data_IF_314037684418
#
_entry.id   IF_314037684418
#
_cell.length_a   1.000
_cell.length_b   1.000
_cell.length_c   1.000
_cell.angle_alpha   90.00
_cell.angle_beta   90.00
_cell.angle_gamma   90.00
#
_symmetry.space_group_name_H-M   'P 1'
#
loop_
_entity.id
_entity.type
_entity.pdbx_description
1 polymer ?
#
# COMPACT_ATOMS: atom_id res chain seq x y z
N UNK A 1 18.81 -54.88 -37.48
CA UNK A 1 19.19 -54.97 -35.77
C UNK A 1 18.96 -53.40 -34.81
N UNK A 2 17.98 -53.31 -34.66
CA UNK A 2 17.96 -51.94 -33.49
C UNK A 2 18.45 -50.78 -33.58
N UNK A 3 17.37 -49.75 -33.25
CA UNK A 3 16.59 -49.31 -31.90
C UNK A 3 15.30 -48.12 -32.50
N UNK A 4 14.24 -48.36 -32.27
CA UNK A 4 13.46 -47.17 -31.78
C UNK A 4 13.92 -46.56 -30.95
N UNK A 5 13.35 -45.28 -31.01
CA UNK A 5 12.23 -44.66 -29.83
C UNK A 5 12.92 -42.71 -29.94
N UNK A 6 12.07 -41.77 -30.43
CA UNK A 6 11.98 -40.55 -30.07
C UNK A 6 11.01 -39.33 -30.80
N UNK A 7 10.10 -39.73 -30.27
CA UNK A 7 8.53 -39.00 -30.71
C UNK A 7 8.06 -38.84 -29.22
N UNK A 8 7.98 -38.03 -28.47
CA UNK A 8 7.24 -37.86 -27.23
C UNK A 8 7.66 -37.21 -26.15
N UNK A 9 7.77 -36.16 -26.33
CA UNK A 9 7.66 -35.83 -24.99
C UNK A 9 7.66 -33.77 -25.54
N UNK A 10 6.83 -33.40 -26.08
CA UNK A 10 6.76 -31.93 -26.51
C UNK A 10 5.10 -31.53 -26.82
N UNK A 11 4.51 -32.26 -25.94
CA UNK A 11 2.96 -31.51 -25.83
C UNK A 11 2.40 -31.47 -24.40
N UNK A 12 3.09 -31.06 -23.71
CA UNK A 12 3.04 -30.72 -21.70
C UNK A 12 2.90 -28.98 -21.51
N UNK A 13 3.42 -28.29 -22.53
CA UNK A 13 3.76 -26.77 -22.15
C UNK A 13 3.04 -25.91 -22.48
N UNK A 14 2.00 -26.15 -23.27
CA UNK A 14 1.23 -25.20 -23.93
C UNK A 14 -0.34 -24.74 -23.09
N UNK A 15 -0.19 -25.53 -22.27
CA UNK A 15 -1.73 -25.51 -21.78
C UNK A 15 -2.13 -24.29 -20.02
N UNK A 16 -0.70 -24.03 -20.02
CA UNK A 16 -0.46 -23.16 -18.38
C UNK A 16 -0.68 -21.40 -18.91
N UNK A 17 0.06 -21.09 -20.03
CA UNK A 17 -0.47 -19.95 -20.80
C UNK A 17 -1.67 -19.21 -20.78
N UNK A 18 -2.67 -20.06 -21.46
CA UNK A 18 -3.38 -19.71 -21.85
C UNK A 18 -4.67 -19.20 -20.59
N UNK A 19 -4.20 -20.39 -19.76
CA UNK A 19 -5.22 -19.94 -18.07
C UNK A 19 -4.67 -18.33 -17.50
N UNK A 20 -3.76 -17.61 -17.12
CA UNK A 20 -3.06 -16.65 -16.63
C UNK A 20 -3.69 -15.71 -18.00
N UNK A 21 -3.19 -15.91 -19.06
CA UNK A 21 -4.34 -14.44 -19.80
C UNK A 21 -5.62 -14.57 -20.02
N UNK A 22 -6.48 -16.08 -19.77
CA UNK A 22 -7.87 -16.01 -19.90
C UNK A 22 -8.10 -15.19 -18.09
N UNK A 23 -7.24 -15.28 -17.24
CA UNK A 23 -7.73 -14.50 -16.14
C UNK A 23 -7.48 -13.71 -16.00
N UNK A 24 -6.38 -12.83 -16.50
CA UNK A 24 -5.83 -11.87 -16.59
C UNK A 24 -6.78 -10.87 -17.66
N UNK A 25 -7.55 -11.57 -18.51
CA UNK A 25 -8.65 -10.79 -19.68
C UNK A 25 -10.02 -10.74 -18.97
N UNK A 26 -10.20 -12.01 -18.08
CA UNK A 26 -11.84 -12.00 -17.47
C UNK A 26 -11.25 -10.45 -16.52
N UNK A 27 -10.48 -10.26 -15.81
CA UNK A 27 -10.73 -9.68 -14.73
C UNK A 27 -10.42 -8.26 -15.20
N UNK A 28 -9.78 -7.99 -16.68
CA UNK A 28 -10.21 -6.55 -17.00
C UNK A 28 -11.60 -6.16 -17.56
N UNK A 29 -12.50 -7.13 -18.18
CA UNK A 29 -13.41 -7.43 -18.69
C UNK A 29 -14.79 -7.13 -17.63
N UNK A 30 -14.64 -7.67 -16.66
CA UNK A 30 -15.57 -7.08 -15.59
C UNK A 30 -15.30 -6.09 -15.04
N UNK A 31 -14.32 -5.42 -15.02
CA UNK A 31 -13.84 -4.16 -14.21
C UNK A 31 -14.59 -2.86 -15.11
N UNK A 32 -15.07 -3.09 -16.43
CA UNK A 32 -15.41 -2.37 -17.50
C UNK A 32 -16.98 -2.50 -17.79
N UNK A 33 -17.50 -2.86 -16.77
CA UNK A 33 -19.45 -2.64 -16.86
C UNK A 33 -19.82 -2.75 -15.56
N UNK A 34 -19.39 -1.75 -14.66
CA UNK A 34 -20.35 -1.80 -13.44
C UNK A 34 -20.93 -0.63 -13.35
N UNK A 35 -22.60 -0.89 -13.22
CA UNK A 35 -23.64 0.34 -13.31
C UNK A 35 -23.18 1.42 -12.03
N UNK A 36 -24.10 2.33 -12.83
CA UNK A 36 -23.35 3.88 -11.37
C UNK A 36 -23.95 3.50 -10.29
N UNK A 37 -23.60 3.18 -9.35
CA UNK A 37 -24.51 2.49 -7.98
C UNK A 37 -23.69 3.00 -6.99
N UNK A 38 -24.13 3.11 -5.75
CA UNK A 38 -23.64 3.66 -4.56
C UNK A 38 -22.47 3.45 -4.09
N UNK A 39 -21.61 4.51 -3.93
CA UNK A 39 -20.78 4.62 -3.73
C UNK A 39 -19.85 3.69 -2.61
N UNK A 40 -20.24 3.27 -2.02
CA UNK A 40 -20.22 2.47 -0.96
C UNK A 40 -20.07 0.57 -1.54
N UNK A 41 -21.06 0.48 -2.67
CA UNK A 41 -20.74 -0.63 -3.26
C UNK A 41 -19.49 -0.93 -4.06
N UNK A 42 -18.37 0.15 -4.38
CA UNK A 42 -17.38 -0.24 -5.15
C UNK A 42 -15.96 -1.00 -4.00
N UNK A 43 -16.08 -0.33 -3.27
CA UNK A 43 -15.16 -0.43 -2.40
C UNK A 43 -15.34 -1.96 -1.39
N UNK A 44 -16.51 -1.64 -1.07
CA UNK A 44 -16.68 -3.11 -0.20
C UNK A 44 -16.64 -4.47 -1.48
N UNK A 45 -17.06 -4.66 -2.49
CA UNK A 45 -17.18 -5.56 -3.03
C UNK A 45 -15.55 -5.54 -3.71
N UNK A 46 -15.04 -4.76 -3.62
CA UNK A 46 -13.53 -4.64 -4.01
C UNK A 46 -12.38 -5.06 -3.10
N UNK A 47 -13.33 -4.78 -1.37
CA UNK A 47 -11.97 -5.13 -0.42
C UNK A 47 -12.73 -6.79 -0.33
N UNK A 48 -13.80 -7.12 -0.38
CA UNK A 48 -14.15 -8.76 -0.42
C UNK A 48 -13.86 -9.50 -1.59
N UNK A 49 -13.44 -9.19 -2.90
CA UNK A 49 -12.61 -9.58 -3.76
C UNK A 49 -11.45 -10.07 -3.77
N UNK A 50 -10.67 -9.23 -3.12
CA UNK A 50 -9.39 -9.06 -2.45
C UNK A 50 -9.01 -10.50 -1.39
N UNK A 51 -9.96 -10.48 -0.69
CA UNK A 51 -10.09 -10.86 1.02
C UNK A 51 -10.33 -12.62 0.96
N UNK A 52 -11.43 -12.98 -0.39
CA UNK A 52 -12.25 -13.94 -0.89
C UNK A 52 -12.14 -15.12 -0.12
N UNK A 53 -9.93 -15.56 -0.37
CA UNK A 53 -9.64 -16.66 0.29
C UNK A 53 -8.97 -16.91 1.63
N UNK A 54 -9.39 -15.33 2.31
CA UNK A 54 -8.18 -15.11 3.61
C UNK A 54 -9.50 -15.27 4.45
N UNK A 55 -8.70 -16.17 5.87
CA UNK A 55 -9.36 -16.26 6.88
C UNK A 55 -9.88 -15.25 7.98
N UNK A 56 -7.85 -15.46 8.68
CA UNK A 56 -7.49 -13.93 9.42
C UNK A 56 -7.80 -13.30 9.01
N UNK A 57 -7.76 -12.08 10.01
CA UNK A 57 -7.51 -10.65 9.85
C UNK A 57 -6.15 -10.09 9.88
N UNK A 58 -5.32 -10.78 9.64
CA UNK A 58 -4.05 -10.91 9.51
C UNK A 58 -3.49 -11.11 8.30
N UNK A 59 -4.48 -12.01 7.22
CA UNK A 59 -4.20 -12.50 5.94
C UNK A 59 -4.91 -11.54 4.98
N UNK A 60 -5.74 -11.04 5.79
CA UNK A 60 -7.00 -10.23 4.74
C UNK A 60 -6.18 -8.83 4.75
N UNK A 61 -5.60 -8.12 5.73
CA UNK A 61 -4.24 -6.87 5.96
C UNK A 61 -3.48 -7.17 4.82
N UNK A 62 -2.79 -8.72 4.90
CA UNK A 62 -1.54 -8.47 3.97
C UNK A 62 -2.55 -8.63 2.57
N UNK A 63 -3.52 -9.21 2.43
CA UNK A 63 -3.89 -9.05 0.61
C UNK A 63 -4.31 -7.64 0.46
N UNK A 64 -4.96 -6.81 0.88
CA UNK A 64 -5.19 -5.52 0.85
C UNK A 64 -3.68 -4.80 0.93
N UNK A 65 -2.89 -4.65 1.51
CA UNK A 65 -1.68 -4.09 1.82
C UNK A 65 -0.93 -4.95 0.06
N UNK A 66 -0.93 -6.16 -0.04
CA UNK A 66 -0.32 -7.03 -1.20
C UNK A 66 -0.81 -6.10 -2.41
N UNK A 67 -2.37 -6.27 -2.66
CA UNK A 67 -3.25 -5.68 -4.05
C UNK A 67 -3.01 -3.96 -4.09
N UNK A 68 -2.88 -3.10 -3.00
CA UNK A 68 -2.85 -1.74 -3.30
C UNK A 68 -1.38 -1.81 -4.06
N UNK A 69 0.03 -2.08 -3.34
CA UNK A 69 1.23 -2.26 -3.72
C UNK A 69 1.52 -2.85 -4.75
N UNK A 70 0.55 -3.73 -5.66
CA UNK A 70 1.11 -4.11 -7.11
C UNK A 70 -0.50 -3.74 -7.88
N UNK A 71 -0.90 -2.52 -7.78
CA UNK A 71 -1.90 -2.32 -8.57
C UNK A 71 -1.98 -0.52 -8.64
N UNK A 72 -1.77 -0.05 -7.75
CA UNK A 72 -1.72 1.40 -7.63
C UNK A 72 -0.18 1.66 -7.55
N UNK A 73 0.22 2.93 -8.77
CA UNK A 73 1.88 3.26 -8.95
C UNK A 73 1.68 4.28 -7.73
N UNK A 74 3.25 5.09 -7.82
CA UNK A 74 3.23 6.33 -6.91
C UNK A 74 3.00 7.00 -8.39
N UNK A 75 2.21 8.35 -7.72
CA UNK A 75 1.95 9.59 -8.87
C UNK A 75 3.02 10.56 -8.73
N UNK A 76 4.26 10.64 -9.11
CA UNK A 76 5.09 11.49 -9.03
C UNK A 76 4.05 12.99 -9.49
N UNK A 77 3.81 12.60 -10.69
CA UNK A 77 2.73 14.31 -10.96
C UNK A 77 1.89 14.86 -10.25
N UNK A 78 0.99 14.25 -9.36
CA UNK A 78 0.38 14.81 -7.97
C UNK A 78 1.26 15.10 -6.95
N UNK A 79 1.71 14.71 -6.70
CA UNK A 79 2.99 15.33 -5.46
C UNK A 79 3.65 16.82 -6.49
N UNK A 80 4.02 17.17 -8.01
CA UNK A 80 4.69 17.98 -7.70
C UNK A 80 3.77 19.31 -8.21
N UNK A 81 2.16 18.75 -8.77
CA UNK A 81 1.78 19.75 -9.41
C UNK A 81 0.27 20.18 -8.38
N UNK A 82 0.50 21.39 -8.25
CA UNK A 82 -0.62 22.61 -7.47
C UNK A 82 -2.06 22.32 -7.67
N UNK A 83 -1.82 21.98 -9.31
CA UNK A 83 -3.30 22.11 -9.61
C UNK A 83 -4.03 20.54 -9.44
N UNK A 84 -3.36 19.56 -9.50
CA UNK A 84 -3.42 18.04 -9.38
C UNK A 84 -3.84 18.37 -7.91
N UNK A 85 -3.15 18.77 -7.10
CA UNK A 85 -3.22 18.61 -5.47
C UNK A 85 -4.06 19.24 -4.93
N UNK A 86 -4.74 20.57 -5.64
CA UNK A 86 -6.16 21.35 -5.32
C UNK A 86 -7.42 20.96 -5.70
N UNK A 87 -7.20 20.00 -6.92
CA UNK A 87 -8.26 19.36 -7.35
C UNK A 87 -8.65 17.91 -5.80
N UNK A 88 -7.81 17.08 -6.26
CA UNK A 88 -7.67 15.56 -5.66
C UNK A 88 -8.22 15.77 -4.15
N UNK A 89 -7.24 16.38 -3.18
CA UNK A 89 -6.82 16.70 -2.40
C UNK A 89 -8.22 17.19 -1.80
N UNK A 90 -9.11 17.79 -2.33
CA UNK A 90 -10.71 18.21 -1.86
C UNK A 90 -11.33 17.09 -0.86
N UNK A 91 -11.32 15.63 -1.16
CA UNK A 91 -11.71 15.14 0.01
C UNK A 91 -10.79 13.83 0.01
N UNK A 92 -10.90 13.07 1.15
CA UNK A 92 -10.36 11.45 1.04
C UNK A 92 -10.66 11.01 0.10
N UNK A 93 -12.20 10.74 -0.07
CA UNK A 93 -13.08 9.83 -0.80
C UNK A 93 -13.02 10.58 -2.33
N UNK A 94 -12.44 11.40 -2.79
CA UNK A 94 -12.04 12.12 -4.02
C UNK A 94 -10.61 11.47 -4.48
N UNK A 95 -9.83 11.55 -3.36
CA UNK A 95 -8.52 10.92 -3.63
C UNK A 95 -8.01 9.27 -4.02
N UNK A 96 -9.19 9.28 -2.94
CA UNK A 96 -9.37 7.31 -3.04
C UNK A 96 -10.19 6.82 -4.23
N UNK A 97 -11.00 7.98 -4.94
CA UNK A 97 -11.55 7.34 -6.31
C UNK A 97 -10.63 8.05 -7.61
N UNK A 98 -9.75 8.82 -7.22
CA UNK A 98 -8.47 8.87 -8.32
C UNK A 98 -7.83 7.93 -8.09
N UNK A 99 -7.13 7.30 -6.58
CA UNK A 99 -6.80 6.54 -6.86
C UNK A 99 -7.19 5.06 -7.69
N UNK A 100 -8.17 4.80 -7.19
CA UNK A 100 -8.79 3.34 -8.21
C UNK A 100 -8.72 3.80 -9.21
N UNK A 101 -9.44 5.02 -10.22
CA UNK A 101 -9.49 5.27 -11.06
C UNK A 101 -8.18 5.29 -12.27
N UNK A 102 -7.42 5.74 -11.46
CA UNK A 102 -6.21 5.94 -12.10
C UNK A 102 -4.68 5.36 -11.96
N UNK A 103 -5.27 4.27 -11.04
CA UNK A 103 -3.98 3.29 -10.85
C UNK A 103 -2.77 3.82 -9.96
N UNK A 104 -3.35 4.84 -9.72
CA UNK A 104 -2.06 5.81 -9.10
C UNK A 104 -2.08 7.06 -8.24
N UNK A 105 -1.38 6.84 -7.10
CA UNK A 105 -1.87 7.94 -5.80
C UNK A 105 -0.44 8.32 -5.10
N UNK A 106 -0.19 9.41 -4.21
CA UNK A 106 0.40 9.46 -3.34
C UNK A 106 0.44 8.90 -1.83
N UNK A 107 1.60 9.14 -1.06
CA UNK A 107 1.21 8.78 0.56
C UNK A 107 0.26 8.54 1.11
N UNK A 108 -0.60 9.78 1.33
CA UNK A 108 -1.90 10.11 1.75
C UNK A 108 -2.76 9.24 1.26
N UNK A 109 -3.07 9.31 0.00
CA UNK A 109 -3.68 7.87 -0.77
C UNK A 109 -3.54 6.68 -0.86
N UNK A 110 -2.62 6.19 -0.72
CA UNK A 110 -2.17 4.91 -0.38
C UNK A 110 -2.80 4.21 1.31
N UNK A 111 -2.51 5.86 2.30
CA UNK A 111 -2.79 5.34 3.58
C UNK A 111 -4.52 5.50 3.56
N UNK A 112 -5.01 6.62 2.91
CA UNK A 112 -6.65 6.38 3.14
C UNK A 112 -7.38 5.16 2.36
N UNK A 113 -6.71 4.99 1.04
CA UNK A 113 -7.40 3.56 0.46
C UNK A 113 -6.66 2.29 1.32
N UNK A 114 -6.25 2.16 1.82
CA UNK A 114 -5.42 0.81 2.36
C UNK A 114 -6.88 1.11 3.91
N UNK A 115 -6.71 2.11 5.08
CA UNK A 115 -7.98 2.17 5.58
C UNK A 115 -9.30 2.23 5.23
N UNK A 116 -9.48 2.38 4.01
CA UNK A 116 -10.84 2.27 3.62
C UNK A 116 -11.29 1.27 3.35
N UNK A 117 -10.41 0.22 2.45
CA UNK A 117 -10.33 -1.36 2.35
C UNK A 117 -10.31 -2.02 3.46
N UNK A 118 -9.87 -1.77 4.69
CA UNK A 118 -9.52 -2.40 5.82
C UNK A 118 -10.68 -2.67 6.32
N UNK A 119 -11.66 -1.01 6.73
CA UNK A 119 -13.19 -0.88 7.06
C UNK A 119 -13.73 -1.94 6.84
N UNK A 120 -14.26 -1.82 4.83
CA UNK A 120 -15.26 -2.60 4.11
C UNK A 120 -15.22 -4.39 5.05
N UNK A 121 -13.97 -4.48 5.81
CA UNK A 121 -13.66 -6.09 5.96
C UNK A 121 -13.93 -6.16 7.42
N UNK A 122 -13.98 -5.02 8.02
CA UNK A 122 -14.19 -5.26 9.58
C UNK A 122 -12.83 -4.94 10.64
N UNK A 123 -11.88 -4.65 9.65
CA UNK A 123 -10.04 -4.30 10.45
C UNK A 123 -10.37 -3.15 10.55
N UNK A 124 -9.83 -2.78 11.92
CA UNK A 124 -9.59 -1.29 12.57
C UNK A 124 -7.98 -1.16 11.94
N UNK A 125 -7.87 0.15 10.80
CA UNK A 125 -6.60 1.21 10.41
C UNK A 125 -7.02 1.92 11.09
N UNK A 126 -5.48 3.15 11.58
CA UNK A 126 -5.48 4.02 11.61
C UNK A 126 -4.54 4.79 10.54
N UNK A 127 -4.77 5.88 10.17
CA UNK A 127 -4.00 6.82 9.21
C UNK A 127 -3.50 7.70 10.05
N UNK A 128 -1.45 7.67 9.74
CA UNK A 128 -0.71 8.64 10.54
C UNK A 128 -0.36 9.49 9.70
N UNK A 129 -0.31 10.57 10.12
CA UNK A 129 0.59 11.60 9.46
C UNK A 129 2.13 11.64 10.44
N UNK A 130 2.95 12.19 9.51
CA UNK A 130 4.24 12.38 10.27
C UNK A 130 5.63 13.17 9.22
N UNK A 131 6.90 12.34 9.63
CA UNK A 131 7.92 12.88 9.03
C UNK A 131 8.78 11.95 8.81
N UNK A 132 9.73 11.36 7.96
CA UNK A 132 10.35 10.53 7.14
C UNK A 132 11.90 10.92 7.42
N UNK A 133 13.06 10.34 7.70
CA UNK A 133 13.94 10.44 7.30
C UNK A 133 14.45 10.70 5.43
N UNK A 134 15.02 11.39 5.34
CA UNK A 134 14.70 12.13 3.37
C UNK A 134 16.71 10.89 3.08
N UNK A 135 16.26 10.56 2.43
CA UNK A 135 17.12 10.63 1.50
C UNK A 135 16.74 12.06 0.18
N UNK A 136 17.74 12.60 0.00
CA UNK A 136 17.94 13.92 -0.78
C UNK A 136 17.84 15.66 0.31
N UNK A 137 18.01 16.42 -0.59
CA UNK A 137 18.50 17.75 0.61
C UNK A 137 17.80 18.32 0.84
N UNK A 138 17.83 19.41 2.15
CA UNK A 138 18.49 20.56 2.83
C UNK A 138 17.06 21.98 2.29
N UNK A 139 15.70 21.34 1.78
CA UNK A 139 15.04 22.25 1.26
C UNK A 139 13.75 22.59 2.10
N UNK A 140 13.27 21.51 3.01
CA UNK A 140 11.90 21.34 3.09
C UNK A 140 11.91 22.24 4.40
N UNK A 141 11.00 23.07 5.09
CA UNK A 141 11.07 23.30 6.44
C UNK A 141 10.75 22.28 7.38
N UNK A 142 11.82 21.78 8.40
CA UNK A 142 11.93 20.65 8.91
C UNK A 142 10.80 20.46 9.99
N UNK A 143 9.90 21.20 9.96
CA UNK A 143 8.77 20.97 11.22
C UNK A 143 7.43 20.60 10.31
N UNK A 144 7.71 20.46 8.98
CA UNK A 144 6.10 20.41 8.53
C UNK A 144 6.13 19.14 8.17
N UNK A 145 4.23 18.53 8.50
CA UNK A 145 4.24 17.14 8.24
C UNK A 145 4.43 16.59 6.46
N UNK A 146 4.97 16.10 6.05
CA UNK A 146 5.13 15.25 5.06
C UNK A 146 5.13 13.80 4.60
N UNK A 147 4.66 13.26 5.51
CA UNK A 147 4.33 11.75 5.13
C UNK A 147 3.31 11.39 5.67
N UNK A 148 2.57 10.31 5.34
CA UNK A 148 1.02 9.82 5.72
C UNK A 148 1.95 8.22 5.49
N UNK A 149 0.83 7.55 6.73
CA UNK A 149 1.40 5.71 6.69
C UNK A 149 -0.17 5.24 7.37
N UNK A 150 -0.04 3.87 7.09
CA UNK A 150 -0.82 3.38 8.32
C UNK A 150 -0.35 1.98 9.81
N UNK A 151 -0.97 2.21 10.95
CA UNK A 151 -1.15 0.97 11.23
C UNK A 151 -2.45 0.42 11.54
N UNK A 152 -2.14 -0.94 11.41
CA UNK A 152 -3.59 -1.75 11.52
C UNK A 152 -3.57 -2.64 12.85
N UNK A 153 -4.84 -2.72 13.64
CA UNK A 153 -4.75 -3.36 14.19
C UNK A 153 -5.04 -5.28 14.04
N UNK A 154 -4.30 -6.01 14.40
CA UNK A 154 -4.35 -7.71 14.20
C UNK A 154 -3.95 -8.09 15.73
N UNK A 155 -5.07 -9.10 15.71
CA UNK A 155 -4.98 -9.86 17.14
C UNK A 155 -4.88 -9.10 18.61
N UNK A 156 -5.39 -8.23 18.26
CA UNK A 156 -5.25 -7.03 19.50
C UNK A 156 -4.63 -5.60 19.47
N UNK A 157 -3.57 -5.75 18.63
CA UNK A 157 -2.16 -4.96 19.00
C UNK A 157 -2.49 -4.68 17.49
N UNK A 158 -1.78 -3.00 17.77
CA UNK A 158 -1.40 -2.21 16.41
C UNK A 158 0.05 -2.63 16.08
N UNK A 159 -0.01 -2.68 14.79
CA UNK A 159 1.40 -3.04 13.78
C UNK A 159 0.95 -1.86 12.72
N UNK A 160 2.75 -1.60 12.60
CA UNK A 160 3.04 -0.21 11.41
C UNK A 160 3.48 -0.88 10.30
N UNK A 161 3.05 0.02 9.06
CA UNK A 161 3.23 -0.43 8.10
C UNK A 161 3.42 0.63 6.78
N UNK A 162 3.90 0.82 5.37
CA UNK A 162 4.30 2.12 4.58
C UNK A 162 3.68 1.34 3.52
N UNK A 163 2.43 1.83 2.86
CA UNK A 163 2.76 1.01 1.13
C UNK A 163 3.66 1.83 0.54
N UNK A 164 3.59 2.99 0.78
CA UNK A 164 4.58 3.84 0.18
C UNK A 164 6.19 3.95 -0.10
N UNK A 165 6.76 3.15 1.06
CA UNK A 165 7.78 2.56 0.87
C UNK A 165 8.25 1.25 0.34
N UNK A 166 7.10 0.22 0.62
CA UNK A 166 6.70 -0.75 0.41
C UNK A 166 6.91 -0.76 -1.45
N UNK A 167 6.44 -0.27 -1.92
CA UNK A 167 6.32 0.08 -3.70
C UNK A 167 7.57 0.59 -4.05
N UNK A 168 8.06 1.67 -3.45
CA UNK A 168 9.88 2.14 -3.61
C UNK A 168 10.80 1.36 -3.57
N UNK A 169 10.69 0.07 -2.40
CA UNK A 169 11.55 -0.34 -2.19
C UNK A 169 11.31 -1.82 -2.96
N UNK A 170 10.33 -2.37 -3.34
CA UNK A 170 10.16 -3.46 -4.23
C UNK A 170 11.02 -3.67 -5.35
N UNK A 171 10.88 -5.52 -5.71
CA UNK A 171 11.77 -5.30 -6.60
C UNK A 171 10.99 -6.55 -7.70
N UNK A 172 11.12 -6.57 -9.02
CA UNK A 172 10.18 -7.09 -10.01
C UNK A 172 8.58 -7.32 -9.82
N UNK A 173 8.63 -5.87 -9.38
CA UNK A 173 6.82 -5.34 -9.36
C UNK A 173 6.25 -6.59 -7.94
N UNK A 174 6.92 -6.43 -7.29
CA UNK A 174 7.13 -6.98 -5.87
C UNK A 174 6.83 -6.05 -4.90
N UNK A 175 6.00 -5.49 -3.92
CA UNK A 175 6.35 -4.90 -2.67
C UNK A 175 7.60 -5.44 -1.48
N UNK A 176 8.11 -4.24 -0.96
CA UNK A 176 9.41 -4.90 -0.51
C UNK A 176 8.68 -5.74 1.23
N UNK A 177 8.31 -6.33 1.52
CA UNK A 177 7.19 -6.58 2.59
C UNK A 177 8.10 -6.43 3.97
N UNK A 178 9.43 -6.14 4.16
CA UNK A 178 9.87 -5.48 5.27
C UNK A 178 8.77 -4.21 6.02
N UNK A 179 8.57 -2.96 5.12
CA UNK A 179 7.28 -2.31 4.98
C UNK A 179 5.89 -2.94 5.35
N UNK A 180 5.43 -4.11 5.72
CA UNK A 180 4.36 -4.39 6.49
C UNK A 180 4.60 -5.07 7.50
N UNK A 181 4.08 -4.89 8.69
CA UNK A 181 4.28 -5.18 9.61
C UNK A 181 5.24 -5.15 10.65
N UNK A 182 5.93 -3.80 10.11
CA UNK A 182 7.57 -3.45 10.36
C UNK A 182 7.21 -3.25 11.93
N UNK A 183 8.67 -3.49 12.81
CA UNK A 183 8.74 -3.40 13.97
C UNK A 183 8.58 -2.01 14.50
N UNK A 184 8.05 -1.80 15.56
CA UNK A 184 8.08 -0.76 16.10
C UNK A 184 9.53 0.30 15.79
N UNK A 185 10.36 -0.57 17.05
CA UNK A 185 12.11 -0.12 16.76
C UNK A 185 13.21 -0.29 15.93
N UNK A 186 12.37 -1.18 14.77
CA UNK A 186 12.89 -0.36 13.10
C UNK A 186 12.19 0.92 12.74
N UNK A 187 11.07 0.67 12.52
CA UNK A 187 10.11 2.04 12.06
C UNK A 187 10.20 3.36 12.58
N UNK A 188 10.34 3.50 13.73
CA UNK A 188 11.28 4.76 14.19
C UNK A 188 12.55 5.31 13.78
N UNK A 189 13.21 4.04 13.34
CA UNK A 189 14.64 4.96 12.40
C UNK A 189 14.65 5.57 11.54
N UNK A 190 13.30 5.62 10.45
CA UNK A 190 13.33 6.16 9.76
C UNK A 190 11.71 7.28 9.19
N UNK A 191 10.86 7.17 10.45
CA UNK A 191 9.59 7.43 10.43
C UNK A 191 9.44 8.00 11.76
N UNK A 192 8.74 9.22 12.01
CA UNK A 192 8.57 9.75 13.08
C UNK A 192 7.19 10.43 13.21
N UNK A 193 5.85 10.17 14.10
CA UNK A 193 4.68 10.53 13.76
C UNK A 193 4.73 11.21 14.69
N UNK A 194 3.44 12.40 13.87
CA UNK A 194 2.73 13.76 14.30
C UNK A 194 2.65 13.45 16.03
N UNK A 195 1.99 12.49 16.40
CA UNK A 195 1.24 11.79 17.19
C UNK A 195 2.13 10.94 17.97
N UNK A 196 3.22 11.56 18.97
CA UNK A 196 4.31 10.34 19.59
C UNK A 196 3.43 8.98 19.86
N UNK A 197 2.20 8.97 20.11
CA UNK A 197 1.32 7.45 20.55
C UNK A 197 1.31 6.45 19.38
N UNK A 198 1.70 6.83 18.22
CA UNK A 198 1.78 6.37 17.26
C UNK A 198 3.44 5.71 16.68
N UNK A 199 4.14 6.17 17.80
CA UNK A 199 5.13 5.29 17.80
C UNK A 199 5.61 3.59 18.35
N UNK A 200 4.10 3.75 18.78
CA UNK A 200 3.82 2.57 19.60
C UNK A 200 5.38 1.92 20.00
N UNK A 201 6.25 2.69 21.01
CA UNK A 201 7.25 2.67 21.92
C UNK A 201 6.64 3.17 23.20
N UNK A 202 7.15 2.24 24.39
CA UNK A 202 7.14 2.59 25.38
C UNK A 202 8.06 4.30 26.02
N UNK A 203 9.46 4.19 25.25
CA UNK A 203 10.02 5.12 25.73
C UNK A 203 10.80 5.82 24.10
N UNK A 204 10.31 6.16 23.11
CA UNK A 204 10.52 6.87 22.34
C UNK A 204 11.36 7.79 22.40
N UNK A 205 12.31 7.88 20.69
CA UNK A 205 13.44 8.80 21.02
C UNK A 205 12.03 10.14 20.91
N UNK A 206 13.37 11.62 21.01
CA UNK A 206 12.65 12.60 20.77
C UNK A 206 12.70 12.88 19.31
N UNK A 207 11.89 13.83 18.81
CA UNK A 207 11.74 14.34 17.63
C UNK A 207 12.91 14.96 17.11
N UNK A 208 13.66 15.86 17.87
CA UNK A 208 15.24 16.02 17.87
C UNK A 208 16.09 15.46 17.72
N UNK A 209 16.09 14.09 18.39
CA UNK A 209 17.34 12.99 18.24
C UNK A 209 16.86 12.19 17.02
N UNK A 210 15.76 12.40 16.42
CA UNK A 210 15.00 11.48 15.33
C UNK A 210 15.66 12.31 13.90
N UNK A 211 15.46 13.63 14.16
CA UNK A 211 16.18 14.61 13.01
C UNK A 211 17.98 14.88 13.39
N UNK A 212 18.39 13.90 13.92
CA UNK A 212 20.20 14.06 13.97
C UNK A 212 20.55 15.60 14.84
N UNK A 213 19.57 15.99 15.28
CA UNK A 213 19.76 17.59 15.98
C UNK A 213 20.81 17.04 17.24
N UNK A 214 21.55 16.72 17.93
CA UNK A 214 21.94 16.42 19.09
C UNK A 214 21.92 17.84 19.98
N UNK A 215 22.02 17.54 21.07
CA UNK A 215 21.82 18.52 21.73
C UNK A 215 24.07 19.27 21.92
N UNK A 216 23.77 20.25 21.22
CA UNK A 216 25.43 20.94 22.10
C UNK A 216 25.20 20.77 23.32
N UNK A 217 25.69 20.18 23.73
CA UNK A 217 26.03 20.60 25.14
C UNK A 217 26.99 22.11 25.82
#
# INVERSE_FOLDING_TARGET
>A
MRKQLLFLLFAFGLLLGSTQQLVAQRSRVIINHLPKEKKTSSLKTLANQITRNTTTDTQKSRAIFTWIATNIDYDSDLRYNPKLQEEYFRSKDKLIKKALERKKTVCAGYAYLFQALCREVGIEASVIDGFTKKTVPSNTVRNQVHHTWNAVKLNGNWELLDITWATSFGKNGMPDTFWYRTRPQDFILTHYPKDVAWTLLKNPISFRRFEGVLATN
#
